data_IF_133971739663
#
_entry.id   IF_133971739663
#
_cell.length_a   1.000
_cell.length_b   1.000
_cell.length_c   1.000
_cell.angle_alpha   90.00
_cell.angle_beta   90.00
_cell.angle_gamma   90.00
#
_symmetry.space_group_name_H-M   'P 1'
#
loop_
_entity.id
_entity.type
_entity.pdbx_description
1 polymer ?
#
# COMPACT_ATOMS: atom_id res chain seq x y z
N UNK A 1 5.10 -10.14 -0.33
CA UNK A 1 5.97 -8.82 -0.26
C UNK A 1 4.89 -7.94 0.09
N UNK A 2 4.76 -6.89 0.87
CA UNK A 2 4.20 -5.50 1.23
C UNK A 2 3.94 -4.58 -0.57
N UNK A 3 2.90 -3.71 -0.18
CA UNK A 3 2.84 -3.04 -1.48
C UNK A 3 3.11 -1.34 -1.28
N UNK A 4 2.91 -0.29 -0.43
CA UNK A 4 2.63 0.77 0.08
C UNK A 4 4.30 0.73 0.94
N UNK A 5 5.56 1.59 0.70
CA UNK A 5 6.98 1.53 0.83
C UNK A 5 7.75 0.53 1.11
N UNK A 6 7.20 -0.51 0.52
CA UNK A 6 8.17 -1.93 -0.12
C UNK A 6 8.11 -1.98 -1.34
N UNK A 7 7.31 -1.86 -1.89
CA UNK A 7 7.07 -1.76 -3.64
C UNK A 7 7.07 -0.78 -4.72
N UNK A 8 6.08 0.14 -3.85
CA UNK A 8 6.31 1.51 -4.40
C UNK A 8 6.07 2.03 -3.03
N UNK A 9 6.05 3.60 -3.52
CA UNK A 9 5.80 4.87 -2.87
C UNK A 9 4.85 5.84 -3.00
N UNK A 10 3.73 5.72 -2.86
CA UNK A 10 2.09 6.48 -3.28
C UNK A 10 1.89 7.64 -2.20
N UNK A 11 2.43 8.13 -0.56
CA UNK A 11 2.31 9.65 -0.15
C UNK A 11 1.71 10.60 -0.61
N UNK A 12 2.90 10.73 -1.55
CA UNK A 12 2.81 12.21 -2.20
C UNK A 12 1.47 12.12 -3.00
N UNK A 13 0.80 11.46 -3.67
CA UNK A 13 -0.27 11.27 -4.25
C UNK A 13 -1.29 11.25 -3.68
N UNK A 14 -1.55 10.23 -2.48
CA UNK A 14 -2.40 10.63 -1.51
C UNK A 14 -2.68 11.81 -0.91
N UNK A 15 -1.53 12.48 -0.23
CA UNK A 15 -1.01 14.17 0.47
C UNK A 15 -2.35 14.90 -0.80
N UNK A 16 -2.12 15.16 -1.94
CA UNK A 16 -2.56 15.67 -3.47
C UNK A 16 -3.83 15.60 -3.09
N UNK A 17 -4.26 14.17 -2.97
CA UNK A 17 -6.08 13.71 -2.88
C UNK A 17 -6.51 14.39 -1.91
N UNK A 18 -6.14 14.58 -0.58
CA UNK A 18 -6.86 15.10 0.52
C UNK A 18 -6.42 16.14 -0.32
N UNK A 19 -5.75 17.34 -0.22
CA UNK A 19 -5.53 18.82 -0.87
C UNK A 19 -6.98 18.71 -1.79
N UNK A 20 -6.71 18.04 -2.70
CA UNK A 20 -7.70 18.14 -3.65
C UNK A 20 -9.46 17.87 -3.02
N UNK A 21 -9.44 17.41 -2.14
CA UNK A 21 -10.87 17.32 -1.30
C UNK A 21 -11.04 18.56 -0.85
N UNK A 22 -9.95 18.47 0.06
CA UNK A 22 -10.03 20.36 1.26
C UNK A 22 -10.53 21.64 0.46
N UNK A 23 -10.23 21.48 -1.35
CA UNK A 23 -10.45 22.38 -2.46
C UNK A 23 -11.44 22.67 -2.34
N UNK A 24 -12.05 21.22 -2.86
CA UNK A 24 -13.41 21.36 -2.98
C UNK A 24 -14.46 21.55 -1.95
N UNK A 25 -14.28 20.69 -0.90
CA UNK A 25 -15.23 21.35 0.27
C UNK A 25 -15.31 23.04 0.54
N UNK A 26 -14.03 23.44 0.76
CA UNK A 26 -13.79 24.84 0.93
C UNK A 26 -14.12 26.15 -0.15
N UNK A 27 -14.14 25.23 -1.17
CA UNK A 27 -14.85 26.29 -2.35
C UNK A 27 -13.29 27.32 -2.90
N UNK A 28 -12.26 26.70 -3.18
CA UNK A 28 -11.09 27.09 -2.54
C UNK A 28 -9.89 26.31 -3.18
N UNK A 29 -10.09 26.83 -4.63
CA UNK A 29 -9.15 26.43 -5.64
C UNK A 29 -7.23 26.31 -5.39
N UNK A 30 -7.28 27.20 -4.59
CA UNK A 30 -5.67 27.72 -3.86
C UNK A 30 -5.61 27.53 -2.45
N UNK A 31 -6.53 26.22 -1.75
CA UNK A 31 -6.11 25.66 -0.22
C UNK A 31 -5.17 24.93 -0.95
N UNK A 32 -3.69 24.75 0.19
CA UNK A 32 -2.98 23.91 -0.05
C UNK A 32 -2.72 23.57 1.74
N UNK A 33 -2.50 22.78 2.10
CA UNK A 33 -1.98 21.75 2.99
C UNK A 33 -0.64 22.31 3.73
N UNK A 34 -0.48 23.35 5.07
CA UNK A 34 0.63 23.70 5.42
C UNK A 34 1.93 22.58 5.81
N UNK A 35 3.18 22.47 5.75
CA UNK A 35 3.84 21.17 5.95
C UNK A 35 3.53 20.89 7.55
N UNK A 36 3.35 21.71 8.13
CA UNK A 36 2.84 21.71 9.88
C UNK A 36 1.72 20.16 9.62
N UNK A 37 1.11 20.10 8.31
CA UNK A 37 -0.09 19.18 8.63
C UNK A 37 0.10 17.62 8.10
N UNK A 38 1.00 17.47 7.18
CA UNK A 38 1.65 16.45 6.51
C UNK A 38 1.98 14.85 7.26
N UNK A 39 2.33 15.52 8.63
CA UNK A 39 2.84 14.08 9.28
C UNK A 39 0.95 13.93 9.83
N UNK A 40 0.29 14.31 9.83
CA UNK A 40 -1.40 14.22 10.30
C UNK A 40 -1.94 13.96 9.09
N UNK A 41 -1.89 13.71 7.67
CA UNK A 41 -2.11 13.15 6.57
C UNK A 41 -1.78 12.41 6.04
N UNK A 42 -0.89 11.77 6.54
CA UNK A 42 0.01 10.85 6.17
C UNK A 42 0.41 9.70 7.19
N UNK A 43 -0.06 7.98 6.53
CA UNK A 43 0.57 7.15 7.58
C UNK A 43 -0.18 6.54 8.44
N UNK A 44 -1.83 7.05 8.38
CA UNK A 44 -2.68 6.82 9.32
C UNK A 44 -4.03 5.71 8.09
N UNK A 45 -5.22 6.23 8.58
CA UNK A 45 -6.43 5.80 7.74
C UNK A 45 -6.89 7.37 7.02
N UNK A 46 -7.53 7.07 5.45
CA UNK A 46 -7.99 8.20 4.98
C UNK A 46 -9.14 8.97 5.96
N UNK A 47 -10.12 8.70 6.97
CA UNK A 47 -11.10 8.85 7.65
C UNK A 47 -9.90 9.42 8.88
N UNK A 48 -8.86 8.68 9.44
CA UNK A 48 -8.19 9.89 10.45
C UNK A 48 -7.12 11.38 9.67
N UNK A 49 -6.93 10.96 8.67
CA UNK A 49 -6.76 12.59 7.94
C UNK A 49 -7.49 13.01 7.46
N UNK A 50 -8.72 12.84 7.40
CA UNK A 50 -9.74 13.60 6.96
C UNK A 50 -10.71 14.40 8.28
N UNK A 51 -10.36 13.85 9.35
CA UNK A 51 -10.75 13.99 10.76
C UNK A 51 -10.08 15.22 11.07
N UNK A 52 -8.42 14.94 10.89
CA UNK A 52 -7.87 16.22 11.18
C UNK A 52 -7.58 17.76 10.26
N UNK A 53 -8.02 17.18 8.98
CA UNK A 53 -8.33 18.33 8.39
C UNK A 53 -9.74 19.21 8.60
N UNK A 54 -10.53 18.23 8.61
CA UNK A 54 -11.96 18.71 9.03
C UNK A 54 -11.77 19.67 10.43
N UNK A 55 -11.24 19.01 11.59
CA UNK A 55 -11.37 19.88 12.54
C UNK A 55 -10.99 21.12 12.81
N UNK A 56 -9.56 20.95 11.86
CA UNK A 56 -8.22 22.00 11.77
C UNK A 56 -9.17 23.22 10.72
N UNK A 57 -9.32 22.94 9.36
CA UNK A 57 -9.94 23.57 8.85
C UNK A 57 -11.70 24.25 8.11
N UNK A 58 -12.33 23.10 8.92
CA UNK A 58 -13.81 22.82 8.17
C UNK A 58 -14.88 22.34 9.82
N UNK A 59 -14.52 22.82 10.59
CA UNK A 59 -15.18 22.05 12.30
C UNK A 59 -16.63 21.43 12.04
N UNK A 60 -17.22 21.97 11.20
CA UNK A 60 -19.33 22.18 11.36
C UNK A 60 -19.00 21.14 9.67
N UNK A 61 -18.32 20.72 9.18
CA UNK A 61 -18.61 19.72 8.24
C UNK A 61 -18.55 18.21 8.05
N UNK A 62 -19.15 17.69 7.77
CA UNK A 62 -19.93 16.29 8.23
C UNK A 62 -18.25 14.89 7.64
N UNK A 63 -18.25 14.20 8.10
CA UNK A 63 -17.20 13.49 7.98
C UNK A 63 -16.94 12.47 6.61
N UNK A 64 -18.77 11.57 6.70
CA UNK A 64 -19.26 11.41 5.47
C UNK A 64 -18.91 11.81 4.11
N UNK A 65 -19.17 13.54 3.91
CA UNK A 65 -19.50 14.08 3.01
C UNK A 65 -17.81 14.20 2.24
N UNK A 66 -17.22 14.47 3.63
CA UNK A 66 -15.71 14.19 3.01
C UNK A 66 -15.16 12.89 2.42
N UNK A 67 -15.25 11.95 3.12
CA UNK A 67 -14.98 10.79 3.19
C UNK A 67 -15.56 10.77 1.34
N UNK A 68 -16.77 10.76 0.74
CA UNK A 68 -17.43 10.74 -0.19
C UNK A 68 -16.70 11.21 -1.35
N UNK A 69 -16.16 12.76 -0.82
CA UNK A 69 -16.12 13.61 -1.55
C UNK A 69 -14.48 12.85 -2.59
N UNK A 70 -14.02 12.92 -1.05
CA UNK A 70 -12.43 11.87 -1.49
C UNK A 70 -12.02 10.37 -2.57
N UNK A 71 -13.42 9.96 -1.74
CA UNK A 71 -13.31 9.08 -3.30
C UNK A 71 -13.65 9.14 -4.60
N UNK A 72 -14.61 10.14 -4.56
CA UNK A 72 -14.98 10.34 -5.83
C UNK A 72 -13.72 10.80 -6.54
N UNK A 73 -12.95 11.84 -5.84
CA UNK A 73 -11.86 12.32 -6.78
C UNK A 73 -10.61 11.78 -6.63
N UNK A 74 -9.94 10.16 -5.72
CA UNK A 74 -9.73 9.44 -5.60
C UNK A 74 -9.60 8.76 -7.26
N UNK A 75 -11.23 7.89 -7.33
CA UNK A 75 -11.37 7.35 -8.13
C UNK A 75 -11.07 8.08 -9.89
N UNK A 76 -11.30 9.33 -9.74
CA UNK A 76 -11.18 10.09 -10.73
C UNK A 76 -9.72 10.17 -11.37
N UNK A 77 -8.80 10.66 -10.29
CA UNK A 77 -7.35 11.03 -10.75
C UNK A 77 -6.82 9.22 -10.93
N UNK A 78 -7.30 7.95 -10.64
CA UNK A 78 -6.94 7.04 -10.43
C UNK A 78 -7.14 6.54 -12.22
N UNK A 79 -8.13 6.52 -12.07
CA UNK A 79 -8.60 6.58 -13.89
C UNK A 79 -7.84 7.14 -15.02
N UNK A 80 -7.79 8.61 -14.63
CA UNK A 80 -6.68 9.47 -15.28
C UNK A 80 -5.19 8.37 -15.68
N UNK A 81 -4.97 8.04 -14.10
CA UNK A 81 -3.76 7.72 -14.50
C UNK A 81 -3.51 6.17 -15.24
N UNK A 82 -4.46 5.39 -15.10
CA UNK A 82 -4.49 4.39 -15.85
C UNK A 82 -4.37 4.30 -16.91
N UNK A 83 -5.56 5.66 -17.63
CA UNK A 83 -5.62 5.70 -19.02
C UNK A 83 -4.28 6.41 -19.85
N UNK A 84 -3.17 6.80 -18.92
CA UNK A 84 -2.05 7.11 -19.07
C UNK A 84 -2.15 8.86 -19.45
N UNK A 85 -3.15 9.40 -18.33
CA UNK A 85 -3.25 10.87 -18.30
C UNK A 85 -2.96 11.35 -16.94
N UNK A 86 -2.94 12.61 -16.37
CA UNK A 86 -3.01 13.30 -15.31
C UNK A 86 -1.47 12.95 -14.40
N UNK A 87 -1.20 12.44 -13.28
CA UNK A 87 -0.62 11.92 -12.61
C UNK A 87 0.23 10.90 -12.90
N UNK A 88 0.49 10.49 -14.30
CA UNK A 88 1.45 9.54 -14.45
C UNK A 88 2.65 8.83 -13.42
N UNK A 89 3.05 9.52 -13.33
CA UNK A 89 4.45 9.12 -12.20
C UNK A 89 4.51 9.44 -10.59
N UNK A 90 2.96 9.22 -10.31
CA UNK A 90 2.19 9.59 -9.29
C UNK A 90 3.13 8.26 -8.33
N UNK A 91 2.90 7.59 -8.48
CA UNK A 91 3.53 5.94 -7.85
C UNK A 91 4.63 5.81 -8.36
N UNK A 92 6.01 6.26 -7.38
CA UNK A 92 7.49 5.74 -7.33
C UNK A 92 7.57 4.26 -7.43
N UNK A 93 8.37 3.65 -7.93
CA UNK A 93 8.37 2.01 -7.52
C UNK A 93 9.67 1.98 -6.67
N UNK A 94 10.00 1.19 -5.88
CA UNK A 94 11.73 0.97 -5.35
C UNK A 94 12.25 0.64 -5.73
N UNK A 95 13.13 1.28 -5.23
CA UNK A 95 14.68 1.13 -6.22
C UNK A 95 15.20 -0.16 -5.81
N UNK A 96 15.56 -0.77 -7.21
CA UNK A 96 15.89 -1.76 -7.95
C UNK A 96 14.97 -2.80 -8.06
N UNK A 97 12.95 -2.73 -7.37
CA UNK A 97 12.39 -3.37 -7.65
C UNK A 97 12.23 -4.31 -8.84
N UNK A 98 12.83 -4.19 -10.37
CA UNK A 98 12.73 -4.53 -11.66
C UNK A 98 13.50 -5.72 -11.39
N UNK A 99 14.91 -5.24 -10.60
CA UNK A 99 15.84 -6.35 -11.23
C UNK A 99 15.41 -7.76 -10.13
N UNK A 100 15.20 -7.11 -8.53
CA UNK A 100 14.68 -7.86 -7.80
C UNK A 100 13.55 -8.91 -8.37
N UNK A 101 12.36 -8.34 -8.73
CA UNK A 101 11.23 -8.95 -9.39
C UNK A 101 12.17 -10.12 -10.09
N UNK A 102 12.89 -9.89 -11.41
CA UNK A 102 13.32 -10.38 -12.55
C UNK A 102 14.14 -11.83 -11.84
N UNK A 103 14.96 -11.61 -10.56
CA UNK A 103 16.13 -12.40 -9.83
C UNK A 103 15.23 -13.48 -9.23
N UNK A 104 14.07 -12.74 -8.73
CA UNK A 104 13.28 -13.97 -7.78
C UNK A 104 12.40 -14.96 -9.06
N UNK A 105 12.42 -14.49 -9.61
CA UNK A 105 11.28 -15.43 -10.83
C UNK A 105 12.10 -16.16 -11.29
N UNK A 106 13.78 -15.69 -11.90
CA UNK A 106 15.20 -16.97 -12.31
C UNK A 106 15.36 -17.95 -11.72
N UNK A 107 15.36 -17.66 -9.78
CA UNK A 107 15.24 -18.43 -8.82
C UNK A 107 14.30 -19.39 -8.83
N UNK A 108 12.99 -19.08 -9.57
CA UNK A 108 11.85 -20.37 -9.27
C UNK A 108 11.04 -19.82 -8.03
N UNK A 109 11.43 -18.86 -7.17
CA UNK A 109 10.83 -18.32 -6.20
C UNK A 109 9.72 -17.82 -6.20
N UNK A 110 8.24 -18.52 -5.61
CA UNK A 110 7.03 -17.56 -6.16
C UNK A 110 6.73 -16.22 -5.39
N UNK A 111 6.37 -15.29 -5.88
CA UNK A 111 6.25 -14.07 -5.13
C UNK A 111 5.02 -13.63 -4.92
N UNK A 112 4.19 -13.35 -3.93
CA UNK A 112 3.26 -12.60 -3.83
C UNK A 112 3.32 -11.00 -2.96
N UNK A 113 2.03 -10.78 -3.80
CA UNK A 113 1.88 -8.81 -3.23
C UNK A 113 0.60 -9.13 -2.11
N UNK A 114 0.98 -8.39 -1.17
CA UNK A 114 -0.14 -7.94 -0.16
C UNK A 114 -0.55 -6.64 0.43
N UNK A 115 -1.19 -6.05 0.58
CA UNK A 115 -1.68 -4.51 0.99
C UNK A 115 -3.29 -4.37 1.36
N UNK A 116 -3.49 -3.56 2.24
CA UNK A 116 -4.48 -3.53 3.36
C UNK A 116 -5.28 -2.38 2.29
N UNK A 117 -4.78 -1.78 1.41
CA UNK A 117 -4.95 -1.08 -0.16
C UNK A 117 -6.51 -1.15 -0.31
N UNK A 118 -7.70 -0.61 -1.04
CA UNK A 118 -8.59 -1.26 -1.64
C UNK A 118 -8.53 -1.73 -2.95
N UNK A 119 -8.71 -3.03 -3.88
CA UNK A 119 -8.73 -2.60 -5.23
C UNK A 119 -8.70 -1.85 -5.65
N UNK A 120 -9.27 -0.86 -5.89
CA UNK A 120 -9.29 0.30 -6.83
C UNK A 120 -8.26 1.56 -6.22
N UNK A 121 -7.71 1.28 -5.30
CA UNK A 121 -6.54 2.16 -5.16
C UNK A 121 -5.30 0.63 -5.86
N UNK A 122 -5.09 0.03 -5.35
CA UNK A 122 -4.00 -0.72 -5.23
C UNK A 122 -3.69 -1.49 -6.66
N UNK A 123 -4.72 -1.79 -7.41
CA UNK A 123 -4.30 -2.07 -8.88
C UNK A 123 -3.89 -0.99 -9.31
N UNK A 124 -4.47 0.51 -9.78
CA UNK A 124 -4.15 1.33 -10.36
C UNK A 124 -2.49 2.19 -10.05
N UNK A 125 -1.96 1.69 -8.89
CA UNK A 125 -1.13 1.85 -7.94
C UNK A 125 -0.02 1.05 -8.36
N UNK A 126 0.11 -0.35 -8.26
CA UNK A 126 0.76 -1.10 -8.88
C UNK A 126 1.02 -1.57 -11.01
N UNK A 127 0.08 -1.02 -11.29
CA UNK A 127 0.35 -0.73 -12.87
C UNK A 127 0.85 0.62 -13.14
N UNK A 128 0.74 1.44 -12.92
CA UNK A 128 1.40 2.68 -12.91
C UNK A 128 3.04 2.56 -12.77
N UNK A 129 2.85 2.25 -11.31
CA UNK A 129 4.68 1.65 -11.33
C UNK A 129 5.17 0.90 -12.30
N UNK A 130 4.84 -0.34 -12.81
CA UNK A 130 5.10 -1.07 -13.59
C UNK A 130 5.14 -0.54 -14.88
N UNK A 131 4.59 0.32 -15.10
CA UNK A 131 4.53 1.30 -16.30
C UNK A 131 6.29 1.94 -16.32
N UNK A 132 6.04 2.82 -15.61
CA UNK A 132 7.24 3.67 -15.39
C UNK A 132 8.53 2.74 -15.33
N UNK A 133 8.41 1.22 -15.40
CA UNK A 133 9.67 0.15 -15.25
C UNK A 133 9.82 -0.52 -16.60
N UNK A 134 8.66 -0.19 -17.36
CA UNK A 134 8.25 -0.81 -18.75
C UNK A 134 8.49 -2.13 -18.64
N UNK A 135 7.62 -2.54 -17.04
CA UNK A 135 7.85 -4.09 -16.92
C UNK A 135 6.38 -5.28 -17.49
N UNK A 136 5.31 -4.26 -17.64
CA UNK A 136 4.43 -4.21 -18.45
C UNK A 136 3.14 -5.11 -17.80
N UNK A 137 2.68 -6.14 -17.54
CA UNK A 137 1.30 -6.74 -16.58
C UNK A 137 2.36 -7.21 -14.97
N UNK A 138 1.70 -6.49 -13.87
CA UNK A 138 2.19 -6.79 -12.95
C UNK A 138 1.92 -8.49 -12.30
N UNK A 139 0.97 -9.13 -12.97
CA UNK A 139 0.55 -10.57 -12.99
C UNK A 139 1.46 -11.78 -13.75
N UNK A 140 2.15 -10.85 -14.49
CA UNK A 140 3.84 -11.79 -14.96
C UNK A 140 4.59 -11.89 -13.82
N UNK A 141 5.02 -10.86 -12.77
CA UNK A 141 5.65 -11.10 -11.98
C UNK A 141 4.97 -11.45 -10.69
N UNK A 142 4.22 -11.23 -10.32
CA UNK A 142 3.74 -11.79 -8.74
C UNK A 142 2.46 -12.56 -9.41
N UNK A 143 2.71 -14.21 -8.47
CA UNK A 143 2.33 -15.27 -8.47
C UNK A 143 0.65 -15.30 -8.09
N UNK A 144 0.50 -14.13 -6.92
CA UNK A 144 -0.70 -14.14 -6.41
C UNK A 144 -0.97 -12.14 -6.20
N UNK A 145 -1.83 -11.66 -6.17
CA UNK A 145 -2.05 -10.77 -5.43
C UNK A 145 -3.65 -10.32 -5.10
N UNK A 146 -2.93 -9.79 -3.24
CA UNK A 146 -4.19 -9.93 -2.38
C UNK A 146 -4.18 -8.52 -1.75
N UNK A 147 -5.48 -8.25 -2.05
CA UNK A 147 -5.64 -6.77 -1.43
C UNK A 147 -6.68 -6.31 0.15
N UNK A 148 -7.16 -5.34 0.05
CA UNK A 148 -7.78 -4.96 1.32
C UNK A 148 -9.25 -5.36 0.67
N UNK A 149 -9.78 -5.70 -0.55
CA UNK A 149 -10.89 -5.70 -1.06
C UNK A 149 -11.49 -4.43 -2.09
N UNK A 150 -12.58 -4.47 -2.25
CA UNK A 150 -13.92 -3.32 -2.35
C UNK A 150 -14.11 -2.68 -1.28
N UNK A 151 -14.59 -1.19 -1.72
CA UNK A 151 -15.16 -0.50 -0.82
C UNK A 151 -16.67 -1.17 -0.41
N UNK A 152 -17.28 -0.89 0.93
CA UNK A 152 -18.29 -1.71 1.25
C UNK A 152 -19.44 -1.27 0.50
N UNK A 153 -19.75 0.25 -0.27
CA UNK A 153 -20.46 0.56 -0.57
C UNK A 153 -20.70 -0.22 -2.08
N UNK A 154 -19.98 -0.66 -2.59
CA UNK A 154 -19.72 -1.24 -4.17
C UNK A 154 -19.68 -2.62 -4.20
N UNK A 155 -19.97 -3.41 -3.43
CA UNK A 155 -19.98 -4.71 -2.97
C UNK A 155 -18.86 -5.93 -2.66
N UNK A 156 -18.17 -6.94 -2.74
CA UNK A 156 -17.95 -8.17 -2.05
C UNK A 156 -16.39 -7.49 -1.95
N UNK A 157 -16.09 -8.29 -0.80
CA UNK A 157 -14.47 -8.08 -0.18
C UNK A 157 -13.78 -8.98 -0.43
N UNK A 158 -12.16 -8.68 -0.83
CA UNK A 158 -11.56 -10.37 -1.23
C UNK A 158 -11.66 -11.55 -1.80
N UNK A 159 -10.55 -12.29 -1.27
CA UNK A 159 -11.32 -14.22 -1.68
C UNK A 159 -12.38 -14.69 -1.18
N UNK A 160 -11.89 -14.17 0.58
CA UNK A 160 -12.84 -14.45 1.57
C UNK A 160 -13.86 -13.92 2.16
N UNK A 161 -14.35 -12.74 1.35
CA UNK A 161 -15.23 -12.25 2.18
C UNK A 161 -14.40 -10.58 2.53
N UNK A 162 -15.03 -10.32 3.70
CA UNK A 162 -14.43 -9.24 4.35
C UNK A 162 -12.88 -9.27 5.03
N UNK A 163 -11.86 -9.04 4.49
CA UNK A 163 -10.37 -8.77 5.07
C UNK A 163 -10.06 -8.09 5.96
N UNK A 164 -9.73 -8.39 7.32
CA UNK A 164 -9.33 -7.64 8.07
C UNK A 164 -7.62 -6.89 7.79
N UNK A 165 -7.72 -5.51 7.65
CA UNK A 165 -6.26 -4.81 7.16
C UNK A 165 -5.33 -5.36 8.39
N UNK A 166 -4.17 -4.90 8.31
CA UNK A 166 -3.07 -5.03 9.20
C UNK A 166 -3.12 -4.31 10.25
N UNK A 167 -2.81 -4.75 11.51
CA UNK A 167 -2.32 -5.98 11.97
C UNK A 167 -2.62 -7.36 12.02
N UNK A 168 -4.23 -7.40 11.43
CA UNK A 168 -4.45 -8.65 11.29
C UNK A 168 -4.05 -9.73 10.74
N UNK A 169 -3.39 -11.39 10.87
CA UNK A 169 -2.67 -12.05 10.08
C UNK A 169 -3.58 -12.25 8.69
N UNK A 170 -4.41 -12.03 8.47
CA UNK A 170 -5.50 -12.71 7.63
C UNK A 170 -4.97 -12.39 6.13
N UNK A 171 -4.49 -11.28 5.67
CA UNK A 171 -4.15 -10.83 4.14
C UNK A 171 -2.97 -11.33 4.13
N UNK A 172 -1.83 -11.94 4.59
CA UNK A 172 -0.50 -12.72 4.68
C UNK A 172 -1.17 -14.09 4.69
N UNK A 173 -1.87 -14.36 5.64
CA UNK A 173 -2.47 -16.21 5.28
C UNK A 173 -3.30 -16.06 3.83
N UNK A 174 -4.01 -15.20 3.82
CA UNK A 174 -4.77 -16.06 2.91
C UNK A 174 -3.67 -15.83 1.54
N UNK A 175 -2.74 -14.98 1.31
CA UNK A 175 -1.89 -14.68 -0.05
C UNK A 175 -0.93 -15.90 0.03
N UNK A 176 -0.28 -16.71 1.46
CA UNK A 176 0.46 -17.41 1.56
C UNK A 176 -0.07 -19.05 0.86
N UNK A 177 -1.48 -19.32 1.56
CA UNK A 177 -2.24 -20.64 1.23
C UNK A 177 -3.22 -20.60 0.26
N UNK A 178 -3.65 -19.61 -0.05
CA UNK A 178 -4.44 -19.48 -1.25
C UNK A 178 -4.16 -19.14 -2.41
N UNK A 179 -3.19 -17.99 -2.36
CA UNK A 179 -2.79 -17.70 -3.26
C UNK A 179 -1.70 -18.22 -4.14
N UNK A 180 -0.39 -18.34 -2.91
CA UNK A 180 0.76 -18.80 -3.65
C UNK A 180 0.41 -20.38 -2.92
N UNK A 181 -0.40 -21.17 -2.54
CA UNK A 181 -0.52 -22.68 -2.73
C UNK A 181 0.71 -23.27 -1.79
N UNK A 182 0.92 -22.12 -0.09
CA UNK A 182 2.04 -22.69 0.08
C UNK A 182 2.26 -24.04 0.88
N UNK A 183 2.15 -25.13 1.14
CA UNK A 183 2.59 -26.26 1.79
C UNK A 183 3.23 -26.04 3.10
N UNK A 184 4.15 -25.91 2.79
CA UNK A 184 5.37 -25.22 4.48
C UNK A 184 5.66 -24.11 4.91
N UNK A 185 4.81 -23.60 5.94
CA UNK A 185 5.15 -22.08 6.20
C UNK A 185 6.48 -21.54 6.57
N UNK A 186 7.61 -22.63 6.77
CA UNK A 186 8.93 -22.81 7.11
C UNK A 186 9.65 -21.80 5.60
N UNK A 187 8.91 -22.56 4.52
CA UNK A 187 9.55 -21.67 3.06
C UNK A 187 9.34 -20.38 2.96
N UNK A 188 8.50 -19.84 4.00
CA UNK A 188 8.10 -18.46 3.66
C UNK A 188 8.71 -17.59 4.29
N UNK A 189 8.77 -16.04 3.83
CA UNK A 189 9.64 -15.14 3.99
C UNK A 189 8.93 -14.07 4.01
N UNK A 190 8.51 -13.12 4.98
CA UNK A 190 7.76 -11.77 4.40
C UNK A 190 8.38 -10.38 4.41
N UNK A 191 8.11 -9.62 3.64
CA UNK A 191 8.96 -8.50 3.41
C UNK A 191 7.99 -7.11 3.46
N UNK A 192 8.13 -5.84 4.65
CA UNK A 192 7.80 -4.83 4.84
C UNK A 192 8.42 -4.32 5.11
N UNK A 193 7.96 -2.84 5.71
CA UNK A 193 8.59 -1.28 6.20
C UNK A 193 7.64 -1.18 7.40
N UNK A 194 6.67 -1.74 7.09
CA UNK A 194 5.44 -1.13 8.07
C UNK A 194 4.79 -1.61 9.97
N UNK A 195 5.28 -0.99 10.29
CA UNK A 195 4.90 -1.78 12.13
C UNK A 195 3.73 -2.52 12.16
N UNK A 196 2.45 -2.44 11.34
CA UNK A 196 1.58 -3.22 11.18
C UNK A 196 1.48 -3.97 10.03
N UNK A 197 2.62 -3.96 9.18
CA UNK A 197 2.68 -5.05 8.47
C UNK A 197 3.97 -6.15 9.08
N UNK A 198 4.52 -5.87 10.12
CA UNK A 198 5.57 -6.93 10.71
C UNK A 198 5.02 -7.71 11.58
N UNK A 199 3.75 -6.79 12.59
CA UNK A 199 2.84 -7.91 13.39
C UNK A 199 2.03 -8.89 12.53
N UNK A 200 1.76 -7.82 10.93
CA UNK A 200 0.37 -9.29 10.77
C UNK A 200 1.35 -10.37 10.38
N UNK A 201 2.48 -10.20 9.34
CA UNK A 201 3.36 -11.55 9.23
C UNK A 201 3.93 -12.23 10.23
N UNK A 202 3.93 -11.48 11.64
CA UNK A 202 4.49 -12.62 12.90
C UNK A 202 2.96 -12.78 13.37
N UNK A 203 2.13 -12.88 12.93
CA UNK A 203 0.78 -13.51 13.42
C UNK A 203 0.43 -14.27 12.92
N UNK A 204 0.70 -14.61 11.38
CA UNK A 204 0.45 -15.59 10.73
C UNK A 204 1.96 -16.88 10.44
N UNK A 205 2.77 -16.43 11.55
CA UNK A 205 3.86 -16.84 12.15
C UNK A 205 4.92 -17.05 10.83
N UNK A 206 5.30 -16.35 10.34
CA UNK A 206 6.24 -16.13 9.02
C UNK A 206 6.98 -15.02 9.69
N UNK A 207 8.53 -15.45 9.22
CA UNK A 207 9.87 -14.35 9.38
C UNK A 207 9.35 -13.41 8.90
N UNK A 208 9.50 -12.31 8.95
CA UNK A 208 10.06 -10.71 8.43
C UNK A 208 11.45 -10.61 8.17
N UNK A 209 11.86 -9.88 6.81
CA UNK A 209 12.90 -8.90 6.73
C UNK A 209 12.16 -7.76 6.64
N UNK A 210 12.59 -6.77 7.14
CA UNK A 210 12.45 -5.09 7.54
C UNK A 210 12.84 -4.59 6.49
N UNK A 211 12.41 -3.36 5.32
CA UNK A 211 13.19 -2.44 5.08
C UNK A 211 12.64 -1.16 6.06
N UNK A 212 13.84 -0.84 5.98
CA UNK A 212 14.52 0.77 6.94
C UNK A 212 13.62 2.07 6.31
N UNK A 213 13.08 1.90 5.21
CA UNK A 213 11.84 2.86 4.66
C UNK A 213 11.33 3.28 5.31
N UNK A 214 10.21 2.48 6.31
CA UNK A 214 8.95 2.69 7.17
C UNK A 214 9.18 2.97 8.40
N UNK A 215 8.44 2.89 8.97
CA UNK A 215 8.15 3.14 10.66
C UNK A 215 8.71 2.03 11.75
N UNK A 216 9.00 0.84 11.27
CA UNK A 216 9.22 -0.19 12.23
C UNK A 216 10.42 -0.29 13.57
N UNK A 217 11.24 0.59 13.02
CA UNK A 217 12.51 1.29 13.94
C UNK A 217 11.46 1.95 14.87
N UNK A 218 10.68 3.56 14.79
CA UNK A 218 10.15 4.27 15.35
C UNK A 218 8.75 3.67 16.58
N UNK A 219 8.20 2.15 15.64
CA UNK A 219 7.17 1.91 16.47
C UNK A 219 8.45 0.91 17.52
N UNK A 220 9.46 0.65 17.92
CA UNK A 220 10.32 -0.44 18.57
C UNK A 220 10.08 -2.21 18.07
N UNK A 221 9.82 -2.18 16.79
CA UNK A 221 9.65 -3.36 16.36
C UNK A 221 10.58 -4.47 15.62
N UNK A 222 11.99 -3.69 15.90
CA UNK A 222 13.31 -4.29 15.15
C UNK A 222 13.42 -5.94 15.66
N UNK A 223 12.81 -5.51 16.44
CA UNK A 223 13.30 -7.10 17.55
C UNK A 223 12.05 -8.48 16.91
N UNK A 224 11.35 -8.03 15.84
CA UNK A 224 10.42 -9.41 15.74
C UNK A 224 10.99 -9.37 14.30
N UNK A 225 11.48 -8.45 13.38
CA UNK A 225 12.30 -9.19 11.75
C UNK A 225 13.17 -10.04 12.20
N UNK A 226 13.64 -10.71 11.45
CA UNK A 226 14.63 -11.52 11.18
C UNK A 226 15.94 -10.44 10.51
N UNK A 227 15.87 -10.15 9.77
CA UNK A 227 16.96 -9.18 9.27
C UNK A 227 15.92 -7.58 8.84
N UNK A 228 16.94 -6.46 9.11
CA UNK A 228 16.64 -5.13 8.50
C UNK A 228 17.39 -5.21 7.17
N UNK A 229 17.07 -4.49 6.24
CA UNK A 229 17.75 -3.80 4.96
C UNK A 229 17.37 -2.13 4.88
N UNK A 230 18.30 -1.97 3.58
CA UNK A 230 18.11 -0.46 3.00
C UNK A 230 17.74 -1.02 1.71
N UNK A 231 17.58 -2.07 1.05
CA UNK A 231 17.25 -1.99 -0.39
C UNK A 231 17.04 -3.55 -0.68
N UNK A 232 15.84 -3.88 -1.86
CA UNK A 232 15.60 -4.84 -2.15
C UNK A 232 16.53 -5.91 -2.54
N UNK A 233 17.27 -5.34 -3.40
CA UNK A 233 18.96 -6.36 -3.68
C UNK A 233 19.64 -7.21 -2.09
N UNK A 234 19.41 -6.51 -1.07
CA UNK A 234 20.03 -7.02 -0.42
C UNK A 234 18.97 -8.67 0.09
N UNK A 235 17.93 -8.46 -0.08
CA UNK A 235 17.41 -9.88 0.19
C UNK A 235 17.68 -10.86 -0.78
N UNK A 236 18.20 -11.07 -1.42
CA UNK A 236 18.21 -11.78 -2.95
C UNK A 236 20.09 -12.61 -2.12
N UNK A 237 20.38 -12.20 -0.77
CA UNK A 237 21.39 -12.61 -0.59
C UNK A 237 21.11 -13.46 0.79
N UNK A 238 20.24 -13.61 1.22
CA UNK A 238 19.20 -14.42 1.80
C UNK A 238 18.71 -15.30 1.82
N UNK A 239 17.47 -14.97 0.28
CA UNK A 239 16.87 -16.10 -0.21
C UNK A 239 17.26 -16.97 -1.51
#
# INVERSE_FOLDING_TARGET
MDLDGTTLTSEDFWVFVIEQTMQKLLGDDKFSLEESDIPFVSGFTTVDHLNYCLNKYMPDENINSAVECYHNIAEFQLKEIMEGRGHVDAFKPADGLKDFLTEVKKRNIKIGLATSGLDYKAIPEIVAAFRTLNMGDPRNYYDAIITGGRRKDVGDYGTLGEVASKPHPWIYTELAYLGLKVTDPTTVIGIEDSAAGVLSLRFSGFPVVGLNSGNITQSGLDCLCCKKVNKLEEILQII
#
